data_IF_318375708246
#
_entry.id   IF_318375708246
#
_cell.length_a   1.000
_cell.length_b   1.000
_cell.length_c   1.000
_cell.angle_alpha   90.00
_cell.angle_beta   90.00
_cell.angle_gamma   90.00
#
_symmetry.space_group_name_H-M   'P 1'
#
loop_
_entity.id
_entity.type
_entity.pdbx_description
1 polymer ?
#
# COMPACT_ATOMS: atom_id res chain seq x y z
N UNK A 1 4.58 -9.71 -18.24
CA UNK A 1 3.20 -9.16 -17.75
C UNK A 1 3.16 -9.06 -16.54
N UNK A 2 2.49 -8.00 -15.69
CA UNK A 2 2.36 -8.20 -14.09
C UNK A 2 1.47 -9.77 -13.92
N UNK A 3 0.66 -9.71 -14.66
CA UNK A 3 -0.43 -10.60 -13.83
C UNK A 3 0.11 -12.46 -14.46
N UNK A 4 1.09 -12.49 -15.22
CA UNK A 4 1.84 -13.97 -15.18
C UNK A 4 3.22 -13.89 -14.34
N UNK A 5 3.64 -12.85 -13.71
CA UNK A 5 4.86 -12.97 -12.76
C UNK A 5 4.93 -13.49 -11.76
N UNK A 6 3.33 -13.97 -11.42
CA UNK A 6 2.97 -14.28 -10.02
C UNK A 6 4.10 -13.68 -8.78
N UNK A 7 4.23 -12.65 -8.65
CA UNK A 7 4.83 -11.35 -7.81
C UNK A 7 3.75 -11.18 -7.15
N UNK A 8 3.79 -10.71 -6.30
CA UNK A 8 2.66 -10.16 -5.11
C UNK A 8 2.97 -8.68 -5.56
N UNK A 9 1.50 -8.21 -5.45
CA UNK A 9 1.12 -6.69 -6.05
C UNK A 9 0.88 -6.08 -4.55
N UNK A 10 1.38 -4.95 -4.25
CA UNK A 10 1.32 -3.86 -3.02
C UNK A 10 0.26 -2.74 -3.46
N UNK A 11 -0.16 -2.42 -2.82
CA UNK A 11 -1.03 -1.12 -2.86
C UNK A 11 -1.16 -0.43 -1.47
N UNK A 12 -2.16 0.51 -1.89
CA UNK A 12 -2.74 1.33 -0.54
C UNK A 12 -3.76 1.78 -0.77
N UNK A 13 -4.73 1.10 0.00
CA UNK A 13 -6.30 1.40 -0.32
C UNK A 13 -6.27 1.25 -1.36
N UNK A 14 -6.15 0.33 -2.29
CA UNK A 14 -6.05 -0.36 -3.56
C UNK A 14 -7.55 -1.05 -3.75
N UNK A 15 -8.51 -1.17 -3.56
CA UNK A 15 -9.35 -1.52 -3.56
C UNK A 15 -10.29 -1.10 -5.29
N UNK A 16 -10.54 0.29 -5.08
CA UNK A 16 -10.87 1.09 -6.32
C UNK A 16 -9.87 0.78 -7.62
N UNK A 17 -8.62 0.97 -7.23
CA UNK A 17 -7.58 0.57 -8.16
C UNK A 17 -7.92 -0.84 -8.88
N UNK A 18 -8.08 -1.79 -8.31
CA UNK A 18 -8.32 -3.21 -8.78
C UNK A 18 -9.78 -2.99 -9.68
N UNK A 19 -10.89 -2.23 -9.20
CA UNK A 19 -12.28 -2.17 -9.53
C UNK A 19 -11.91 -1.52 -11.58
N UNK A 20 -10.98 -0.59 -11.12
CA UNK A 20 -10.82 0.05 -12.37
C UNK A 20 -10.23 -1.00 -13.31
N UNK A 21 -8.86 -1.63 -12.98
CA UNK A 21 -7.87 -1.98 -13.28
C UNK A 21 -8.79 -3.05 -14.12
N UNK A 22 -9.62 -3.77 -13.61
CA UNK A 22 -10.44 -4.79 -14.01
C UNK A 22 -11.10 -4.70 -15.26
N UNK A 23 -12.09 -3.23 -15.26
CA UNK A 23 -13.40 -2.86 -15.59
C UNK A 23 -12.73 -1.89 -16.89
N UNK A 24 -11.38 -1.49 -16.85
CA UNK A 24 -11.07 -0.83 -18.06
C UNK A 24 -10.09 -2.00 -19.42
N UNK A 25 -9.41 -3.00 -18.46
CA UNK A 25 -7.96 -3.62 -19.14
C UNK A 25 -8.84 -5.43 -19.63
N UNK A 26 -9.79 -5.64 -19.00
CA UNK A 26 -10.20 -6.92 -18.86
C UNK A 26 -11.34 -7.28 -19.22
N UNK A 27 -12.35 -6.77 -17.74
CA UNK A 27 -13.94 -7.77 -18.55
C UNK A 27 -14.97 -6.85 -17.30
N UNK A 28 -16.09 -6.55 -18.40
CA UNK A 28 -17.15 -5.76 -16.89
C UNK A 28 -16.67 -6.23 -15.30
N UNK A 29 -17.45 -5.23 -14.32
CA UNK A 29 -16.96 -5.71 -13.29
C UNK A 29 -17.99 -6.17 -12.67
N UNK A 30 -17.57 -7.69 -11.99
CA UNK A 30 -19.07 -8.47 -11.46
C UNK A 30 -19.48 -7.58 -10.84
N UNK A 31 -21.26 -8.56 -10.48
CA UNK A 31 -22.54 -8.45 -10.28
C UNK A 31 -22.41 -8.33 -8.50
N UNK A 32 -21.54 -9.34 -8.12
CA UNK A 32 -21.24 -9.51 -6.86
C UNK A 32 -20.19 -9.78 -6.14
N UNK A 33 -19.35 -9.58 -5.01
CA UNK A 33 -18.32 -9.47 -4.11
C UNK A 33 -17.47 -11.14 -4.56
N UNK A 34 -17.86 -11.84 -4.20
CA UNK A 34 -17.58 -13.21 -4.31
C UNK A 34 -17.11 -13.67 -5.74
N UNK A 35 -18.06 -13.13 -6.59
CA UNK A 35 -17.53 -12.79 -8.22
C UNK A 35 -16.33 -12.10 -8.87
N UNK A 36 -16.40 -10.97 -7.72
CA UNK A 36 -15.16 -9.96 -8.38
C UNK A 36 -13.66 -10.57 -7.44
N UNK A 37 -13.81 -11.29 -5.88
CA UNK A 37 -12.64 -12.04 -5.56
C UNK A 37 -12.00 -12.92 -6.26
N UNK A 38 -13.08 -13.78 -7.10
CA UNK A 38 -12.36 -15.13 -8.26
C UNK A 38 -12.07 -14.18 -9.43
N UNK A 39 -12.44 -13.24 -9.95
CA UNK A 39 -11.47 -12.36 -10.69
C UNK A 39 -11.01 -11.73 -10.45
N UNK A 40 -10.24 -11.09 -9.60
CA UNK A 40 -9.08 -10.30 -8.88
C UNK A 40 -7.70 -11.44 -8.71
N UNK A 41 -8.75 -12.30 -8.28
CA UNK A 41 -7.49 -14.02 -8.38
C UNK A 41 -7.31 -14.59 -9.20
N UNK A 42 -7.65 -14.12 -10.14
CA UNK A 42 -7.51 -14.96 -11.30
C UNK A 42 -6.14 -13.81 -12.15
N UNK A 43 -6.08 -12.64 -11.52
CA UNK A 43 -5.53 -11.62 -12.00
C UNK A 43 -3.80 -11.88 -11.45
N UNK A 44 -4.19 -11.55 -10.17
CA UNK A 44 -3.05 -11.58 -9.15
C UNK A 44 -3.20 -12.04 -7.82
N UNK A 45 -2.14 -13.20 -8.17
CA UNK A 45 -1.50 -14.48 -6.96
C UNK A 45 -1.66 -13.92 -5.63
N UNK A 46 -0.89 -12.43 -5.58
CA UNK A 46 -1.32 -12.23 -3.95
C UNK A 46 -1.32 -10.70 -4.11
N UNK A 47 -2.25 -10.69 -3.41
CA UNK A 47 -2.24 -8.82 -3.25
C UNK A 47 -2.12 -8.22 -1.61
N UNK A 48 -1.38 -7.11 -1.29
CA UNK A 48 -0.93 -7.01 0.13
C UNK A 48 -1.74 -5.06 -0.25
N UNK A 49 -2.21 -5.27 0.94
CA UNK A 49 -3.24 -3.52 1.04
C UNK A 49 -2.23 -3.33 2.14
N UNK A 50 -1.81 -2.31 2.27
CA UNK A 50 -0.52 -1.43 2.92
C UNK A 50 -1.43 -0.71 4.18
N UNK A 51 -2.69 -0.10 3.64
CA UNK A 51 -3.00 0.58 4.52
C UNK A 51 -3.98 -0.40 5.75
N UNK A 52 -4.63 -1.12 5.43
CA UNK A 52 -5.18 -2.18 5.90
C UNK A 52 -4.08 -3.42 6.69
N UNK A 53 -2.78 -3.80 6.37
CA UNK A 53 -1.69 -4.16 7.28
C UNK A 53 -1.74 -2.96 8.52
N UNK A 54 -1.40 -1.94 7.65
CA UNK A 54 -1.13 -0.65 9.08
C UNK A 54 -2.49 -0.69 10.24
N UNK A 55 -3.56 -0.65 9.64
CA UNK A 55 -4.79 -0.74 10.63
C UNK A 55 -5.29 -2.61 11.23
N UNK A 56 -5.16 -3.35 10.57
CA UNK A 56 -5.44 -4.20 11.10
C UNK A 56 -4.46 -5.42 11.83
N UNK A 57 -3.02 -5.01 11.49
CA UNK A 57 -1.80 -6.03 12.26
C UNK A 57 -1.35 -5.34 13.35
N UNK A 58 -1.65 -6.25 14.96
CA UNK A 58 -1.34 -5.13 15.92
C UNK A 58 0.00 -5.02 16.48
N UNK A 59 0.85 -5.57 15.70
CA UNK A 59 2.29 -5.40 15.83
C UNK A 59 2.52 -4.24 14.82
N UNK A 60 2.15 -4.05 13.99
CA UNK A 60 2.20 -2.88 13.38
C UNK A 60 1.75 -1.53 13.65
N UNK A 61 0.19 -1.80 13.81
CA UNK A 61 -0.69 -0.92 14.93
C UNK A 61 0.37 -0.34 15.95
N UNK A 62 0.50 -0.88 16.68
CA UNK A 62 1.25 -0.56 17.93
C UNK A 62 2.92 0.07 17.41
N UNK A 63 3.51 -0.44 16.48
CA UNK A 63 4.98 0.54 15.63
C UNK A 63 4.75 1.72 15.53
N UNK A 64 3.54 1.83 14.88
CA UNK A 64 2.89 3.36 14.19
C UNK A 64 2.62 4.50 15.15
N UNK A 65 1.79 3.87 16.31
CA UNK A 65 1.08 4.51 17.04
C UNK A 65 -0.31 4.61 17.32
N UNK A 66 -1.06 4.25 19.08
CA UNK A 66 -2.41 3.88 18.63
C UNK A 66 -3.27 5.17 18.13
N UNK A 67 -2.40 6.21 18.10
CA UNK A 67 -2.98 7.05 17.32
C UNK A 67 -2.56 7.97 15.90
N UNK A 68 -1.57 7.14 15.52
CA UNK A 68 -0.35 7.04 14.57
C UNK A 68 -2.23 7.08 12.98
N UNK A 69 -1.46 7.75 11.89
CA UNK A 69 -2.58 7.74 10.71
C UNK A 69 -1.84 6.77 9.57
N UNK A 70 -3.04 6.33 8.77
CA UNK A 70 -3.29 5.14 8.19
C UNK A 70 -2.96 6.02 6.63
N UNK A 71 -3.12 6.97 6.18
CA UNK A 71 -2.88 7.87 5.26
C UNK A 71 -1.80 7.76 4.47
N UNK A 72 -0.90 7.55 3.58
CA UNK A 72 -0.21 7.05 2.97
C UNK A 72 0.87 8.17 3.09
N UNK A 73 1.16 9.20 3.28
CA UNK A 73 2.01 10.37 3.60
C UNK A 73 2.47 9.99 5.04
N UNK A 74 1.46 10.33 6.31
CA UNK A 74 1.57 10.86 7.61
C UNK A 74 2.20 8.89 7.80
N UNK A 75 1.68 8.03 7.14
CA UNK A 75 2.47 6.47 7.58
C UNK A 75 3.28 6.48 6.92
N UNK A 76 4.20 6.81 5.47
CA UNK A 76 5.72 6.45 5.17
C UNK A 76 6.38 7.36 6.31
N UNK A 77 5.92 8.80 6.79
CA UNK A 77 7.01 9.19 7.68
C UNK A 77 6.88 8.65 8.81
N UNK A 78 5.87 8.03 9.72
CA UNK A 78 6.10 7.18 10.24
C UNK A 78 6.44 5.94 10.83
N UNK A 79 6.67 5.44 9.41
CA UNK A 79 7.68 4.21 9.04
C UNK A 79 8.92 4.70 8.65
N UNK A 80 9.40 5.34 8.59
CA UNK A 80 11.27 5.83 8.97
C UNK A 80 11.08 6.43 10.33
N UNK A 81 10.54 6.41 11.09
CA UNK A 81 10.86 6.24 12.67
C UNK A 81 10.51 5.13 13.33
N UNK A 82 10.10 5.22 14.75
CA UNK A 82 9.87 4.77 15.69
C UNK A 82 9.44 2.71 15.23
N UNK A 83 10.44 2.27 15.64
CA UNK A 83 10.33 0.39 15.91
C UNK A 83 10.25 -0.03 14.34
N UNK A 84 10.85 0.56 12.87
CA UNK A 84 11.42 0.37 11.86
C UNK A 84 12.23 1.26 11.48
N UNK A 85 13.64 0.78 12.17
CA UNK A 85 14.76 1.01 12.43
C UNK A 85 15.75 0.51 11.56
N UNK A 86 15.14 -0.39 10.52
CA UNK A 86 16.01 -1.14 9.70
C UNK A 86 14.88 -0.48 8.46
N UNK A 87 14.86 0.62 7.61
CA UNK A 87 14.12 1.03 6.70
C UNK A 87 14.81 0.55 5.72
N UNK A 88 14.38 0.18 4.42
CA UNK A 88 14.98 -0.38 3.43
C UNK A 88 15.85 0.74 2.47
N UNK A 89 16.76 0.38 2.50
CA UNK A 89 17.76 1.48 1.28
C UNK A 89 17.40 0.83 -0.19
N UNK A 90 16.33 1.59 -0.61
CA UNK A 90 15.87 1.70 -2.22
C UNK A 90 16.37 3.10 -2.77
N UNK A 91 17.67 2.83 -3.41
CA UNK A 91 18.18 3.65 -4.44
C UNK A 91 18.82 4.07 -4.41
N UNK A 92 19.99 4.56 -2.78
CA UNK A 92 20.65 5.36 -2.71
C UNK A 92 20.95 7.38 -2.68
N UNK A 93 21.66 7.83 -1.85
CA UNK A 93 22.16 7.86 -0.39
C UNK A 93 21.82 8.55 0.30
N UNK A 94 21.84 8.81 1.44
CA UNK A 94 22.23 9.90 2.50
C UNK A 94 22.75 10.76 2.03
N UNK A 95 21.74 11.91 1.16
CA UNK A 95 22.50 13.67 1.18
C UNK A 95 21.67 13.95 2.20
N UNK A 96 22.84 14.35 2.74
CA UNK A 96 22.48 15.84 3.98
C UNK A 96 21.91 16.96 3.76
N UNK A 97 21.53 16.88 4.95
CA UNK A 97 19.84 18.82 4.95
C UNK A 97 18.67 18.42 3.86
N UNK A 98 17.99 18.15 4.35
CA UNK A 98 16.70 18.91 4.33
C UNK A 98 15.85 19.84 5.83
N UNK A 99 15.97 20.98 5.63
CA UNK A 99 15.03 21.73 6.51
C UNK A 99 13.22 21.34 6.22
N UNK A 100 12.81 20.91 7.09
CA UNK A 100 11.16 20.72 6.60
C UNK A 100 10.95 22.26 7.16
N UNK A 101 10.84 22.59 5.99
CA UNK A 101 9.63 23.78 6.71
C UNK A 101 8.56 24.18 5.25
N UNK A 102 7.67 23.41 5.32
CA UNK A 102 6.64 23.91 4.63
C UNK A 102 6.04 25.20 4.15
N UNK A 103 6.65 26.67 3.62
CA UNK A 103 6.02 27.46 3.02
C UNK A 103 4.91 27.56 2.57
N UNK A 104 3.76 27.82 2.93
CA UNK A 104 2.33 27.70 2.41
C UNK A 104 2.61 29.34 1.77
N UNK A 105 2.83 29.27 0.21
CA UNK A 105 1.95 30.67 -0.27
C UNK A 105 0.46 30.99 -0.47
#
# INVERSE_FOLDING_TARGET
>A
MIAVAGKPVVGHNCLLDFCFTIAQFREELPDTLPAFKKSLKRFWHTVVDTKHIATMDPSVREMIGLEGSTILGPLYEQTLGNGFENAPSIGAKIDDERPFGFSLC
#
